data_IF_302391983450
#
_entry.id   IF_302391983450
#
_cell.length_a   1.000
_cell.length_b   1.000
_cell.length_c   1.000
_cell.angle_alpha   90.00
_cell.angle_beta   90.00
_cell.angle_gamma   90.00
#
_symmetry.space_group_name_H-M   'P 1'
#
loop_
_entity.id
_entity.type
_entity.pdbx_description
1 polymer ?
#
# COMPACT_ATOMS: atom_id res chain seq x y z
N UNK A 1 -17.35 -8.48 -7.80
CA UNK A 1 -16.07 -8.38 -7.52
C UNK A 1 -15.55 -9.68 -6.77
N UNK A 2 -14.79 -10.29 -7.17
CA UNK A 2 -14.00 -11.65 -7.49
C UNK A 2 -12.86 -11.52 -5.28
N UNK A 3 -13.95 -12.28 -4.63
CA UNK A 3 -13.07 -12.17 -3.26
C UNK A 3 -11.80 -13.68 -3.42
N UNK A 4 -10.92 -13.64 -2.81
CA UNK A 4 -10.31 -14.95 -2.15
C UNK A 4 -10.91 -15.95 -1.35
N UNK A 5 -11.30 -15.33 0.19
CA UNK A 5 -12.50 -15.47 0.62
C UNK A 5 -13.16 -14.38 1.64
N UNK A 6 -14.41 -14.56 2.72
CA UNK A 6 -14.85 -14.08 2.98
C UNK A 6 -14.33 -13.03 4.02
N UNK A 7 -12.99 -13.25 4.55
CA UNK A 7 -12.09 -12.60 5.31
C UNK A 7 -11.42 -11.02 4.42
N UNK A 8 -11.00 -11.85 3.26
CA UNK A 8 -10.54 -10.90 2.28
C UNK A 8 -11.67 -9.77 1.94
N UNK A 9 -12.93 -10.77 1.91
CA UNK A 9 -13.82 -9.34 1.57
C UNK A 9 -14.12 -8.24 2.78
N UNK A 10 -14.65 -8.61 3.94
CA UNK A 10 -14.52 -8.28 5.01
C UNK A 10 -13.36 -7.05 5.09
N UNK A 11 -12.44 -7.74 5.07
CA UNK A 11 -10.88 -6.51 5.04
C UNK A 11 -11.03 -5.61 4.37
N UNK A 12 -11.62 -5.74 3.27
CA UNK A 12 -11.35 -4.83 1.68
C UNK A 12 -12.77 -3.38 2.41
N UNK A 13 -13.49 -3.94 2.51
CA UNK A 13 -14.90 -2.71 2.95
C UNK A 13 -14.12 -2.10 4.69
N UNK A 14 -13.29 -2.69 5.12
CA UNK A 14 -12.79 -2.07 6.53
C UNK A 14 -11.93 -1.21 5.96
N UNK A 15 -11.31 -1.03 4.96
CA UNK A 15 -9.93 -0.03 4.34
C UNK A 15 -10.13 0.52 3.54
N UNK A 16 -11.75 0.30 3.21
CA UNK A 16 -12.32 1.51 2.18
C UNK A 16 -13.08 2.66 3.07
N UNK A 17 -13.14 2.37 3.85
CA UNK A 17 -14.03 3.12 5.26
C UNK A 17 -13.45 3.52 5.84
N UNK A 18 -11.83 3.18 6.57
CA UNK A 18 -10.94 3.67 6.88
C UNK A 18 -10.23 4.61 6.49
N UNK A 19 -9.88 4.57 5.04
CA UNK A 19 -9.06 5.66 4.16
C UNK A 19 -10.03 6.63 3.35
N UNK A 20 -11.37 6.50 3.67
CA UNK A 20 -12.37 7.60 2.91
C UNK A 20 -12.42 6.77 1.22
N UNK A 21 -12.40 5.98 1.25
CA UNK A 21 -12.07 6.26 -0.34
C UNK A 21 -13.06 5.36 -1.30
N UNK A 22 -14.66 5.29 -0.58
CA UNK A 22 -15.66 5.27 -1.43
C UNK A 22 -15.90 5.65 -2.61
N UNK A 23 -15.10 6.44 -2.92
CA UNK A 23 -15.35 7.61 -4.68
C UNK A 23 -14.34 7.79 -5.49
N UNK A 24 -13.06 7.07 -4.72
CA UNK A 24 -11.51 6.73 -5.25
C UNK A 24 -11.32 5.60 -5.81
N UNK A 25 -11.20 5.37 -7.12
CA UNK A 25 -10.71 4.03 -7.90
C UNK A 25 -9.34 3.47 -7.76
N UNK A 26 -8.40 4.69 -7.12
CA UNK A 26 -7.46 4.71 -6.91
C UNK A 26 -6.66 4.22 -5.72
N UNK A 27 -7.13 4.66 -4.41
CA UNK A 27 -7.27 3.65 -3.26
C UNK A 27 -8.11 2.51 -2.75
N UNK A 28 -9.48 2.85 -3.97
CA UNK A 28 -9.69 1.70 -3.74
C UNK A 28 -9.24 0.08 -4.15
N UNK A 29 -7.97 0.39 -5.78
CA UNK A 29 -7.72 -0.91 -6.17
C UNK A 29 -6.68 -1.31 -5.51
N UNK A 30 -5.60 -0.36 -4.16
CA UNK A 30 -4.54 -0.67 -3.33
C UNK A 30 -5.39 -1.72 -2.15
N UNK A 31 -6.17 -0.31 -1.69
CA UNK A 31 -7.23 -1.21 -0.51
C UNK A 31 -7.36 -2.69 -1.00
N UNK A 32 -8.33 -3.06 -1.99
CA UNK A 32 -8.30 -4.11 -2.37
C UNK A 32 -7.43 -5.13 -2.27
N UNK A 33 -6.18 -4.82 -2.81
CA UNK A 33 -4.34 -5.58 -2.43
C UNK A 33 -4.09 -6.23 -1.40
N UNK A 34 -4.23 -4.91 -0.40
CA UNK A 34 -4.19 -4.84 1.02
C UNK A 34 -5.25 -5.38 1.85
N UNK A 35 -6.54 -6.05 1.51
CA UNK A 35 -7.27 -6.90 2.20
C UNK A 35 -6.81 -7.85 1.97
N UNK A 36 -5.97 -8.86 1.36
CA UNK A 36 -5.80 -9.83 1.41
C UNK A 36 -5.19 -10.53 2.30
N UNK A 37 -5.62 -11.46 2.95
CA UNK A 37 -5.72 -11.83 4.13
C UNK A 37 -4.18 -12.22 5.01
N UNK A 38 -3.51 -12.77 3.91
CA UNK A 38 -1.55 -13.05 4.34
C UNK A 38 -1.42 -11.54 4.15
N UNK A 39 -1.77 -10.24 3.81
CA UNK A 39 -0.99 -9.36 3.64
C UNK A 39 -1.88 -8.21 4.82
N UNK A 40 -3.01 -8.36 4.98
CA UNK A 40 -3.91 -7.55 6.15
C UNK A 40 -3.54 -7.90 7.50
N UNK A 41 -3.31 -9.41 7.81
CA UNK A 41 -3.05 -9.63 9.25
C UNK A 41 -1.15 -9.14 9.44
N UNK A 42 -0.27 -8.63 8.50
CA UNK A 42 1.09 -8.51 8.84
C UNK A 42 0.91 -6.79 9.80
N UNK A 43 -0.33 -6.33 9.63
CA UNK A 43 -0.21 -5.01 10.04
C UNK A 43 -1.57 -5.09 10.99
N UNK A 44 -2.15 -5.91 10.81
CA UNK A 44 -3.33 -5.92 11.77
C UNK A 44 -4.73 -5.23 10.99
N UNK A 45 -4.59 -4.47 9.54
CA UNK A 45 -5.09 -4.07 9.13
C UNK A 45 -4.41 -2.50 9.19
N UNK A 46 -3.65 -2.06 9.94
CA UNK A 46 -3.11 -0.32 10.34
C UNK A 46 -1.62 -0.11 9.23
N UNK A 47 -2.07 -0.28 7.91
CA UNK A 47 -0.89 -0.37 7.15
C UNK A 47 0.14 1.64 7.16
N UNK A 48 -0.74 2.60 8.13
CA UNK A 48 -0.49 3.77 8.03
C UNK A 48 -1.49 4.77 8.46
N UNK A 49 -0.95 6.22 9.30
CA UNK A 49 -2.29 7.20 9.19
C UNK A 49 -2.25 7.97 7.78
N UNK A 50 -0.91 8.39 7.64
CA UNK A 50 -1.14 9.51 6.14
C UNK A 50 -1.68 8.29 5.04
N UNK A 51 -0.60 6.78 4.75
CA UNK A 51 -1.05 6.57 3.91
C UNK A 51 -0.68 4.96 4.01
N UNK A 52 -1.73 4.42 2.82
CA UNK A 52 -1.65 3.00 2.55
C UNK A 52 0.01 2.04 2.74
N UNK A 53 0.85 2.91 2.07
CA UNK A 53 2.09 2.22 1.94
C UNK A 53 3.51 2.65 2.85
N UNK A 54 2.76 2.90 4.58
CA UNK A 54 3.64 3.86 4.69
C UNK A 54 4.84 2.29 5.60
N UNK A 55 3.70 1.42 6.21
CA UNK A 55 3.96 0.21 6.68
C UNK A 55 4.84 -0.68 5.59
N UNK A 56 5.61 -0.44 4.47
CA UNK A 56 6.33 -1.19 3.96
C UNK A 56 7.78 -0.79 4.07
N UNK A 57 8.30 0.81 4.51
CA UNK A 57 9.75 0.63 5.17
C UNK A 57 10.06 1.50 5.88
N UNK A 58 10.58 1.41 6.82
CA UNK A 58 11.04 1.57 8.32
C UNK A 58 11.70 3.59 7.97
N UNK A 59 10.84 4.53 9.21
CA UNK A 59 10.77 5.67 9.13
C UNK A 59 11.10 6.42 10.82
N UNK A 60 11.60 7.27 11.03
CA UNK A 60 11.68 7.81 12.34
C UNK A 60 11.11 9.38 11.76
N UNK A 61 10.06 9.92 13.15
CA UNK A 61 9.41 10.97 13.16
C UNK A 61 9.94 11.66 14.31
N UNK A 62 10.68 13.26 13.64
CA UNK A 62 11.34 13.96 14.49
C UNK A 62 10.52 15.10 14.34
N UNK A 63 10.11 15.68 16.17
CA UNK A 63 9.85 17.13 16.33
C UNK A 63 10.79 17.90 15.87
N UNK A 64 10.51 18.87 14.69
CA UNK A 64 11.57 20.05 14.07
C UNK A 64 10.42 21.46 14.79
N UNK A 65 11.18 22.27 15.63
CA UNK A 65 10.49 23.92 15.91
C UNK A 65 10.97 24.34 14.43
N UNK A 66 9.71 24.82 13.72
CA UNK A 66 9.87 26.02 12.41
C UNK A 66 8.93 27.36 12.74
N UNK A 67 10.15 28.05 12.92
CA UNK A 67 9.51 29.84 12.82
C UNK A 67 9.00 30.69 11.61
N UNK A 68 7.93 30.69 11.82
CA UNK A 68 7.79 31.49 10.41
C UNK A 68 7.96 32.71 10.29
N UNK A 69 8.79 33.06 9.04
CA UNK A 69 9.41 33.95 8.70
C UNK A 69 8.63 35.37 9.13
N UNK A 70 7.12 35.45 8.45
CA UNK A 70 6.70 36.47 8.65
C UNK A 70 6.38 37.04 9.95
N UNK A 71 5.87 35.79 10.76
CA UNK A 71 4.90 35.94 11.85
C UNK A 71 5.72 35.92 13.11
N UNK A 72 6.80 35.32 13.12
CA UNK A 72 8.08 35.07 14.29
C UNK A 72 8.05 33.49 15.03
N UNK A 73 6.53 33.60 14.68
CA UNK A 73 5.80 32.00 15.44
C UNK A 73 6.68 30.80 15.48
N UNK A 74 7.13 30.39 16.43
CA UNK A 74 7.84 28.97 16.71
C UNK A 74 6.34 27.90 16.41
N UNK A 75 6.46 27.34 15.60
CA UNK A 75 5.40 25.96 15.61
C UNK A 75 6.14 24.31 15.54
N UNK A 76 6.01 23.78 16.02
CA UNK A 76 6.63 22.38 16.18
C UNK A 76 5.70 22.04 14.81
N UNK A 77 6.50 20.88 13.89
CA UNK A 77 6.28 20.02 12.89
C UNK A 77 7.03 19.00 13.06
N UNK A 78 6.45 17.88 12.70
CA UNK A 78 6.70 16.33 12.77
C UNK A 78 7.78 16.38 11.46
N UNK A 79 8.78 15.89 10.87
CA UNK A 79 9.19 15.68 9.78
C UNK A 79 9.69 14.18 9.74
N UNK A 80 9.34 13.34 9.04
CA UNK A 80 9.44 11.95 8.42
C UNK A 80 10.57 11.77 7.77
N UNK A 81 11.88 10.93 8.26
CA UNK A 81 12.81 10.67 7.32
C UNK A 81 13.01 9.21 7.42
N UNK A 82 12.81 8.67 6.03
CA UNK A 82 13.04 7.13 6.05
C UNK A 82 14.24 6.39 6.01
N UNK A 83 14.90 5.28 6.75
CA UNK A 83 15.51 4.82 7.52
C UNK A 83 16.26 4.53 5.35
N UNK A 84 17.58 4.73 5.51
CA UNK A 84 18.49 4.25 4.37
C UNK A 84 19.49 3.08 4.49
N UNK A 85 19.72 1.82 4.08
CA UNK A 85 20.89 1.14 3.59
C UNK A 85 22.08 2.05 3.13
N UNK A 86 23.43 1.25 3.22
CA UNK A 86 24.61 1.81 3.09
C UNK A 86 24.31 2.06 1.20
N UNK A 87 24.04 1.89 0.68
CA UNK A 87 23.43 1.77 -0.71
C UNK A 87 22.24 3.03 -1.54
N UNK A 88 21.94 3.15 -0.41
CA UNK A 88 21.23 4.68 -0.21
C UNK A 88 19.15 4.25 -0.25
N UNK A 89 18.88 2.62 0.00
CA UNK A 89 17.86 1.95 -0.13
C UNK A 89 17.06 2.13 1.23
N UNK A 90 15.65 2.16 0.70
CA UNK A 90 14.92 2.49 1.93
C UNK A 90 14.35 0.96 2.88
N UNK A 91 15.07 0.82 4.15
CA UNK A 91 15.10 -0.18 5.11
C UNK A 91 13.82 -0.72 5.22
N UNK A 92 13.23 -1.91 4.63
CA UNK A 92 12.02 -2.28 4.27
C UNK A 92 11.75 -3.07 5.93
N UNK A 93 10.34 -2.93 6.20
CA UNK A 93 10.23 -3.81 8.02
C UNK A 93 10.15 -4.81 7.61
N UNK A 94 9.68 -5.46 8.90
CA UNK A 94 9.79 -6.85 8.97
C UNK A 94 8.57 -7.40 8.03
N UNK A 95 7.32 -6.81 8.98
CA UNK A 95 6.00 -7.15 7.89
C UNK A 95 6.25 -7.21 6.95
N UNK A 96 6.61 -6.32 5.84
CA UNK A 96 7.01 -5.91 4.28
C UNK A 96 7.69 -7.48 3.72
N UNK A 97 9.19 -7.25 4.35
CA UNK A 97 10.56 -8.07 3.68
C UNK A 97 10.02 -9.73 3.82
N UNK A 98 9.36 -10.13 5.20
CA UNK A 98 8.85 -11.49 4.92
C UNK A 98 7.65 -11.82 4.32
N UNK A 99 6.96 -10.91 3.31
CA UNK A 99 6.25 -11.90 2.57
C UNK A 99 6.85 -12.36 1.22
N UNK A 100 5.61 -13.81 1.11
CA UNK A 100 6.84 -14.11 -0.21
C UNK A 100 6.52 -13.13 -1.52
N UNK A 101 7.34 -13.60 -2.38
CA UNK A 101 7.80 -12.75 -3.43
C UNK A 101 6.27 -12.80 -4.25
N UNK A 102 5.16 -13.25 -4.34
CA UNK A 102 4.17 -13.15 -5.30
C UNK A 102 3.13 -12.21 -4.60
N UNK A 103 3.19 -11.88 -3.17
CA UNK A 103 2.35 -10.76 -2.62
C UNK A 103 3.47 -9.47 -2.47
N UNK A 104 4.59 -9.60 -2.72
CA UNK A 104 5.18 -8.29 -3.01
C UNK A 104 5.21 -8.13 -4.05
N UNK A 105 5.35 -8.70 -5.01
CA UNK A 105 4.70 -8.46 -6.23
C UNK A 105 3.24 -7.86 -6.62
N UNK A 106 2.43 -8.28 -5.89
CA UNK A 106 0.74 -7.80 -5.78
C UNK A 106 0.96 -6.52 -5.08
N UNK A 107 2.04 -6.03 -4.07
CA UNK A 107 1.56 -4.93 -3.31
C UNK A 107 2.15 -4.08 -4.02
N UNK A 108 3.29 -3.94 -5.27
CA UNK A 108 3.66 -3.25 -5.96
C UNK A 108 2.68 -3.19 -7.20
N UNK A 109 2.52 -3.97 -7.73
CA UNK A 109 1.13 -3.81 -8.80
C UNK A 109 0.27 -2.72 -7.92
N UNK A 110 -0.37 -2.71 -6.85
CA UNK A 110 -1.18 -1.58 -6.04
C UNK A 110 -0.78 -0.72 -5.80
N UNK A 111 0.48 -0.44 -5.71
CA UNK A 111 1.47 1.10 -5.28
C UNK A 111 1.60 1.57 -6.89
N UNK A 112 1.50 0.93 -7.83
CA UNK A 112 1.86 1.23 -9.13
C UNK A 112 0.43 1.64 -9.53
N UNK A 113 -1.07 1.19 -9.25
CA UNK A 113 -2.30 1.12 -9.65
C UNK A 113 -2.93 2.53 -9.22
N UNK A 114 -2.30 2.34 -8.01
CA UNK A 114 -2.44 3.83 -6.55
C UNK A 114 -1.95 5.25 -7.33
N UNK A 115 -0.78 4.58 -7.98
CA UNK A 115 0.27 6.17 -8.08
C UNK A 115 1.07 6.08 -8.77
N UNK A 116 1.38 6.86 -9.84
CA UNK A 116 2.49 5.80 -10.79
C UNK A 116 3.99 6.25 -10.80
N UNK A 117 3.95 7.05 -9.43
CA UNK A 117 5.02 7.01 -8.90
C UNK A 117 6.44 6.42 -8.25
N UNK A 118 5.73 4.92 -8.10
CA UNK A 118 6.51 3.93 -7.60
C UNK A 118 6.92 2.90 -9.29
N UNK A 119 8.23 3.27 -10.11
CA UNK A 119 8.47 2.87 -11.18
C UNK A 119 9.49 0.98 -10.95
N UNK A 120 8.96 0.17 -9.94
CA UNK A 120 9.48 -1.22 -9.70
C UNK A 120 8.84 -2.35 -9.93
N UNK A 121 7.47 -1.78 -10.49
CA UNK A 121 6.46 -2.97 -11.11
C UNK A 121 6.78 -3.38 -12.45
N UNK A 122 7.13 -5.04 -12.50
CA UNK A 122 7.25 -5.55 -13.80
C UNK A 122 6.45 -6.99 -13.91
N UNK A 123 5.46 -6.86 -15.11
CA UNK A 123 4.04 -7.44 -15.05
C UNK A 123 5.06 -8.92 -15.35
N UNK A 124 6.11 -8.67 -16.36
CA UNK A 124 6.50 -9.87 -16.50
C UNK A 124 7.21 -10.94 -15.75
N UNK A 125 7.81 -10.33 -14.44
CA UNK A 125 8.17 -10.89 -13.39
C UNK A 125 7.32 -11.31 -12.40
N UNK A 126 6.13 -10.85 -12.27
CA UNK A 126 4.82 -11.20 -12.19
C UNK A 126 3.80 -12.01 -12.38
N UNK A 127 4.16 -12.60 -13.61
CA UNK A 127 3.05 -12.99 -14.09
C UNK A 127 3.93 -14.74 -13.76
N UNK A 128 5.52 -14.73 -13.47
CA UNK A 128 6.00 -15.89 -13.88
C UNK A 128 5.95 -16.44 -12.12
N UNK A 129 5.57 -15.60 -10.89
CA UNK A 129 5.76 -15.93 -9.70
C UNK A 129 4.16 -16.16 -9.28
N UNK A 130 3.09 -15.72 -9.77
CA UNK A 130 1.83 -16.21 -9.40
C UNK A 130 1.47 -17.23 -9.85
N UNK A 131 0.30 -17.86 -8.86
CA UNK A 131 -0.53 -18.98 -9.08
C UNK A 131 -2.03 -17.95 -9.65
N UNK A 132 -2.67 -19.23 -10.40
CA UNK A 132 -4.55 -19.10 -10.41
C UNK A 132 -4.78 -18.18 -9.26
N UNK A 133 -4.74 -18.43 -8.26
CA UNK A 133 -5.80 -17.20 -7.66
C UNK A 133 -4.56 -16.05 -7.81
N UNK A 134 -3.31 -15.79 -7.40
CA UNK A 134 -3.07 -14.46 -7.66
C UNK A 134 -3.10 -13.85 -8.66
N UNK A 135 -3.20 -14.69 -9.87
CA UNK A 135 -3.76 -13.74 -11.45
C UNK A 135 -5.09 -13.85 -11.27
N UNK A 136 -6.23 -14.09 -10.13
CA UNK A 136 -7.52 -13.63 -10.47
C UNK A 136 -7.77 -12.35 -9.28
N UNK A 137 -6.88 -12.28 -8.90
CA UNK A 137 -6.47 -10.77 -8.15
C UNK A 137 -5.86 -10.26 -8.45
N UNK A 138 -4.94 -10.06 -9.34
CA UNK A 138 -4.75 -8.89 -9.89
C UNK A 138 -5.36 -8.36 -10.93
N UNK A 139 -5.88 -9.68 -11.74
CA UNK A 139 -7.34 -8.96 -12.60
C UNK A 139 -8.31 -8.27 -12.26
N UNK A 140 -8.24 -8.01 -10.93
CA UNK A 140 -10.09 -8.03 -10.04
C UNK A 140 -9.50 -6.37 -9.46
N UNK A 141 -8.16 -6.17 -9.23
CA UNK A 141 -7.23 -4.80 -8.83
C UNK A 141 -7.49 -3.89 -10.10
N UNK A 142 -7.06 -4.40 -11.39
CA UNK A 142 -7.21 -3.50 -12.29
C UNK A 142 -8.96 -3.40 -12.56
N UNK A 143 -9.65 -4.53 -12.57
CA UNK A 143 -11.07 -3.87 -12.77
C UNK A 143 -11.49 -3.30 -11.82
N UNK A 144 -11.21 -2.97 -10.66
CA UNK A 144 -11.46 -2.30 -9.28
C UNK A 144 -10.80 -0.95 -9.69
N UNK A 145 -9.83 -0.76 -10.28
CA UNK A 145 -8.78 0.71 -10.70
C UNK A 145 -9.81 1.65 -12.20
N UNK A 146 -10.04 0.46 -12.73
CA UNK A 146 -11.33 0.98 -14.15
C UNK A 146 -12.59 1.45 -13.46
N UNK A 147 -12.89 0.92 -12.64
CA UNK A 147 -14.07 1.54 -11.92
C UNK A 147 -15.27 0.30 -12.72
N UNK A 148 -14.76 -0.63 -13.36
CA UNK A 148 -15.42 -1.61 -13.95
C UNK A 148 -16.06 -2.90 -12.89
N UNK A 149 -16.84 -3.61 -13.66
CA UNK A 149 -17.65 -5.08 -13.27
C UNK A 149 -17.23 -6.00 -14.23
N UNK A 150 -16.82 -7.32 -13.91
CA UNK A 150 -16.57 -8.75 -14.71
C UNK A 150 -18.04 -8.58 -15.20
N UNK A 151 -18.44 -8.86 -16.70
CA UNK A 151 -19.16 -9.24 -16.89
C UNK A 151 -19.49 -10.72 -16.60
#
# INVERSE_FOLDING_TARGET
MYFVNDAHQSNYYKLVEFYHSVNDPEYKSLCYILALPEIYNRTSGKFGDEGPMEWMYKFQDKEVEVEDILTKKKNVIIERTYEEDESGNGIETEAYSTLSSGYRKLILLGANLFNSSYDDFNLCDALRTWDNELIKVYQQAVLVRLDREVN
#
